data_IF_176998350107
#
_entry.id   IF_176998350107
#
_cell.length_a   1.000
_cell.length_b   1.000
_cell.length_c   1.000
_cell.angle_alpha   90.00
_cell.angle_beta   90.00
_cell.angle_gamma   90.00
#
_symmetry.space_group_name_H-M   'P 1'
#
loop_
_entity.id
_entity.type
_entity.pdbx_description
1 polymer ?
#
# COMPACT_ATOMS: atom_id res chain seq x y z
N UNK A 1 -5.04 -32.55 -29.77
CA UNK A 1 -5.12 -32.75 -28.05
C UNK A 1 -3.92 -31.49 -27.71
N UNK A 2 -3.17 -31.81 -28.26
CA UNK A 2 -1.97 -30.49 -27.57
C UNK A 2 -1.91 -29.35 -27.64
N UNK A 3 -2.34 -28.71 -28.96
CA UNK A 3 -2.93 -27.37 -29.24
C UNK A 3 -4.27 -26.81 -28.07
N UNK A 4 -4.93 -27.63 -27.85
CA UNK A 4 -6.29 -27.66 -26.56
C UNK A 4 -5.21 -27.41 -25.34
N UNK A 5 -4.62 -28.81 -25.10
CA UNK A 5 -3.45 -28.38 -23.77
C UNK A 5 -2.92 -26.61 -23.75
N UNK A 6 -2.14 -26.54 -24.65
CA UNK A 6 -1.39 -25.54 -24.89
C UNK A 6 -2.22 -24.21 -24.72
N UNK A 7 -3.33 -24.00 -25.28
CA UNK A 7 -4.22 -23.24 -25.09
C UNK A 7 -5.15 -22.88 -23.74
N UNK A 8 -5.54 -23.86 -23.14
CA UNK A 8 -5.69 -24.09 -21.77
C UNK A 8 -4.93 -23.36 -20.47
N UNK A 9 -3.69 -24.24 -20.60
CA UNK A 9 -2.53 -23.77 -19.53
C UNK A 9 -2.05 -22.13 -20.02
N UNK A 10 -2.30 -21.64 -21.32
CA UNK A 10 -1.88 -20.52 -21.29
C UNK A 10 -3.25 -19.43 -20.70
N UNK A 11 -4.54 -19.92 -20.73
CA UNK A 11 -5.54 -19.25 -20.37
C UNK A 11 -5.08 -19.48 -18.95
N UNK A 12 -5.16 -20.56 -18.20
CA UNK A 12 -5.30 -20.35 -17.07
C UNK A 12 -3.33 -19.50 -15.82
N UNK A 13 -2.35 -19.78 -17.21
CA UNK A 13 -1.55 -18.63 -17.26
C UNK A 13 -1.80 -17.29 -17.05
N UNK A 14 -2.58 -16.94 -17.66
CA UNK A 14 -3.05 -15.22 -17.53
C UNK A 14 -3.83 -14.87 -16.66
N UNK A 15 -5.32 -15.98 -16.40
CA UNK A 15 -6.08 -15.87 -14.99
C UNK A 15 -4.92 -15.97 -13.91
N UNK A 16 -3.86 -16.85 -13.74
CA UNK A 16 -2.81 -16.70 -12.65
C UNK A 16 -1.92 -15.86 -11.90
N UNK A 17 -1.72 -15.10 -13.62
CA UNK A 17 -0.95 -13.65 -13.70
C UNK A 17 -2.11 -12.54 -13.03
N UNK A 18 -2.93 -12.68 -13.72
CA UNK A 18 -3.97 -11.32 -13.01
C UNK A 18 -4.03 -11.39 -11.65
N UNK A 19 -4.20 -12.72 -11.11
CA UNK A 19 -4.09 -12.38 -9.49
C UNK A 19 -3.12 -12.80 -8.71
N UNK A 20 -1.95 -12.88 -9.20
CA UNK A 20 -0.79 -13.52 -8.56
C UNK A 20 0.06 -11.72 -8.60
N UNK A 21 0.07 -10.72 -9.72
CA UNK A 21 0.10 -9.48 -9.52
C UNK A 21 -0.38 -8.70 -8.42
N UNK A 22 -1.47 -8.35 -7.93
CA UNK A 22 -2.10 -7.21 -7.14
C UNK A 22 -1.80 -8.25 -5.81
N UNK A 23 -1.70 -9.60 -5.87
CA UNK A 23 -1.36 -10.35 -4.48
C UNK A 23 -0.32 -10.06 -3.92
N UNK A 24 0.62 -10.50 -5.16
CA UNK A 24 1.94 -9.98 -4.20
C UNK A 24 2.43 -8.59 -4.45
N UNK A 25 1.96 -8.04 -5.12
CA UNK A 25 2.21 -6.49 -4.90
C UNK A 25 1.48 -5.99 -3.27
N UNK A 26 0.58 -6.35 -3.31
CA UNK A 26 0.00 -6.33 -2.25
C UNK A 26 0.68 -6.82 -0.97
N UNK A 27 1.26 -8.01 -0.75
CA UNK A 27 1.83 -8.92 0.00
C UNK A 27 3.43 -8.19 0.54
N UNK A 28 4.04 -7.42 -0.48
CA UNK A 28 5.50 -6.84 -0.56
C UNK A 28 5.10 -5.04 -0.03
N UNK A 29 3.91 -4.80 -0.40
CA UNK A 29 4.13 -3.37 0.02
C UNK A 29 3.05 -2.84 1.13
N UNK A 30 1.71 -3.43 1.44
CA UNK A 30 0.55 -2.94 2.74
C UNK A 30 1.22 -4.56 4.24
N UNK A 31 1.20 -5.88 3.70
CA UNK A 31 1.97 -6.57 4.58
C UNK A 31 3.17 -6.91 5.35
N UNK A 32 3.95 -6.69 4.33
CA UNK A 32 4.93 -6.73 4.84
C UNK A 32 5.17 -5.62 4.98
N UNK A 33 6.32 -5.57 6.00
CA UNK A 33 6.04 -4.53 7.54
C UNK A 33 7.76 -3.66 6.88
N UNK A 34 8.66 -3.83 6.23
CA UNK A 34 9.43 -2.46 5.49
C UNK A 34 8.94 -2.28 4.40
N UNK A 35 8.22 -3.22 3.71
CA UNK A 35 7.54 -2.91 2.66
C UNK A 35 6.32 -1.34 3.20
N UNK A 36 5.57 -1.66 3.99
CA UNK A 36 4.69 -0.77 4.30
C UNK A 36 5.75 0.83 5.00
N UNK A 37 6.73 0.13 5.96
CA UNK A 37 7.42 1.01 6.37
C UNK A 37 7.75 2.07 5.43
N UNK A 38 8.50 1.63 3.95
CA UNK A 38 8.89 2.48 2.94
C UNK A 38 7.51 3.37 2.20
N UNK A 39 6.60 2.65 2.35
CA UNK A 39 5.11 3.27 1.74
C UNK A 39 5.04 4.28 2.46
N UNK A 40 4.72 4.58 3.92
CA UNK A 40 4.76 5.60 4.88
C UNK A 40 5.77 6.82 5.19
N UNK A 41 6.76 6.04 4.67
CA UNK A 41 8.29 6.84 4.47
C UNK A 41 7.53 7.95 3.27
N UNK A 42 7.37 7.34 1.89
CA UNK A 42 7.29 8.22 1.37
C UNK A 42 5.89 9.17 1.03
N UNK A 43 4.90 8.90 1.83
CA UNK A 43 4.23 9.58 2.09
C UNK A 43 4.22 10.61 3.49
N UNK A 44 5.03 10.45 3.96
CA UNK A 44 5.56 11.16 5.01
C UNK A 44 6.13 12.66 4.39
N UNK A 45 6.62 12.36 3.08
CA UNK A 45 7.60 12.98 2.59
C UNK A 45 6.85 13.98 1.82
N UNK A 46 5.61 13.68 1.19
CA UNK A 46 4.39 14.51 0.44
C UNK A 46 3.85 15.91 1.50
N UNK A 47 4.34 17.08 0.55
CA UNK A 47 3.54 17.96 1.53
C UNK A 47 2.49 17.87 1.64
N UNK A 48 1.40 17.66 0.75
CA UNK A 48 -0.12 17.29 0.98
C UNK A 48 -0.36 16.72 1.88
N UNK A 49 0.13 15.61 2.18
CA UNK A 49 0.36 14.71 3.89
C UNK A 49 0.16 15.44 4.69
N UNK A 50 1.55 16.33 5.04
CA UNK A 50 2.27 16.90 6.20
C UNK A 50 1.46 18.14 6.40
N UNK A 51 0.46 18.76 5.14
CA UNK A 51 -0.44 20.03 5.37
C UNK A 51 -1.70 19.32 6.16
N UNK A 52 -2.14 18.12 5.40
CA UNK A 52 -3.28 17.51 5.96
C UNK A 52 -3.29 16.97 7.51
N UNK A 53 -2.15 16.55 8.17
CA UNK A 53 -1.59 16.15 9.30
C UNK A 53 -1.53 17.37 10.17
N UNK A 54 -0.98 18.48 9.89
CA UNK A 54 -0.44 19.76 10.87
C UNK A 54 -2.21 19.97 11.00
N UNK A 55 -2.96 19.86 9.86
CA UNK A 55 -4.79 20.53 9.90
C UNK A 55 -5.51 19.90 11.14
N UNK A 56 -5.01 18.31 10.81
CA UNK A 56 -5.66 17.23 11.89
C UNK A 56 -5.26 17.17 13.28
N UNK A 57 -3.78 17.91 13.27
CA UNK A 57 -3.04 17.79 15.06
C UNK A 57 -3.79 19.21 15.48
N UNK A 58 -3.75 20.58 14.65
CA UNK A 58 -4.83 21.67 14.87
C UNK A 58 -6.25 21.41 15.49
N UNK A 59 -6.87 20.24 14.18
CA UNK A 59 -7.98 20.17 15.26
C UNK A 59 -8.36 19.69 16.06
N UNK A 60 -7.55 18.72 16.40
CA UNK A 60 -7.77 17.55 17.38
C UNK A 60 -7.11 18.48 18.62
N UNK A 61 -6.04 18.83 18.97
CA UNK A 61 -5.66 19.62 20.11
C UNK A 61 -6.42 20.73 20.48
N UNK A 62 -6.89 22.01 19.62
CA UNK A 62 -8.23 23.17 19.61
C UNK A 62 -9.51 22.35 19.54
N UNK A 63 -10.10 21.59 19.60
CA UNK A 63 -11.10 20.90 20.37
C UNK A 63 -10.78 20.20 21.84
N UNK A 64 -9.35 19.31 22.14
CA UNK A 64 -9.62 19.47 23.51
C UNK A 64 -9.24 20.14 24.68
N UNK A 65 -9.01 21.05 24.06
CA UNK A 65 -8.62 22.68 24.85
C UNK A 65 -9.78 23.56 25.12
N UNK A 66 -10.95 23.28 24.29
CA UNK A 66 -12.29 24.06 24.32
C UNK A 66 -12.72 22.71 25.04
N UNK A 67 -12.90 22.23 25.13
CA UNK A 67 -13.37 20.55 25.90
C UNK A 67 -13.23 21.17 27.42
N UNK A 68 -12.07 21.80 27.74
CA UNK A 68 -11.64 22.11 29.09
C UNK A 68 -12.21 23.29 29.04
N UNK A 69 -12.89 24.09 28.53
CA UNK A 69 -13.55 25.25 29.11
C UNK A 69 -12.29 26.65 28.29
N UNK A 70 -11.20 26.59 27.94
CA UNK A 70 -10.11 27.61 27.76
C UNK A 70 -10.58 28.39 26.15
N UNK A 71 -10.64 29.68 26.33
CA UNK A 71 -10.66 30.53 24.91
C UNK A 71 -8.85 30.38 24.35
N UNK A 72 -8.95 29.51 23.47
CA UNK A 72 -7.86 29.35 22.43
C UNK A 72 -8.10 29.99 21.30
N UNK A 73 -7.01 31.02 20.44
CA UNK A 73 -6.42 31.33 19.57
C UNK A 73 -5.65 30.18 18.67
N UNK A 74 -6.53 29.65 17.48
CA UNK A 74 -5.55 27.99 16.89
C UNK A 74 -4.20 28.97 16.31
N UNK A 75 -4.05 30.17 15.89
CA UNK A 75 -3.14 30.37 15.13
C UNK A 75 -1.71 29.79 15.63
N UNK A 76 -1.11 29.86 17.45
CA UNK A 76 -0.13 29.02 17.74
C UNK A 76 0.22 27.71 17.16
N UNK A 77 -1.08 27.45 18.07
CA UNK A 77 -1.16 25.63 17.35
C UNK A 77 -1.10 25.23 15.85
N UNK A 78 -1.64 26.24 15.01
CA UNK A 78 -1.28 25.54 13.90
C UNK A 78 0.12 25.56 12.99
N UNK A 79 0.48 27.33 13.57
CA UNK A 79 2.15 26.94 13.26
C UNK A 79 2.77 26.70 13.97
N UNK A 80 2.81 25.88 14.91
CA UNK A 80 3.35 24.61 15.58
C UNK A 80 3.16 23.52 14.87
N UNK A 81 2.23 23.35 14.58
CA UNK A 81 1.84 21.79 14.04
C UNK A 81 2.67 21.88 12.67
N UNK A 82 2.28 23.03 11.74
CA UNK A 82 2.91 23.00 10.11
C UNK A 82 4.90 22.69 10.75
N UNK A 83 5.32 23.77 11.58
CA UNK A 83 6.94 23.38 11.49
C UNK A 83 7.17 22.06 12.23
N UNK A 84 5.97 21.57 12.60
CA UNK A 84 6.50 19.94 13.28
C UNK A 84 6.38 18.91 11.92
N UNK A 85 5.66 19.02 11.02
CA UNK A 85 5.17 18.25 9.99
C UNK A 85 6.30 18.65 8.73
N UNK A 86 6.57 19.66 8.40
CA UNK A 86 8.08 19.75 7.77
C UNK A 86 8.83 19.88 8.03
N UNK A 87 9.47 19.49 9.60
CA UNK A 87 10.28 19.29 9.99
C UNK A 87 10.78 17.96 10.13
N UNK A 88 12.53 17.56 10.12
CA UNK A 88 13.27 16.80 9.95
C UNK A 88 12.61 15.06 10.64
N UNK A 89 12.10 15.41 11.89
CA UNK A 89 11.75 14.58 12.92
C UNK A 89 10.48 13.76 12.50
N UNK A 90 9.96 14.70 11.55
CA UNK A 90 7.84 13.90 11.07
C UNK A 90 8.10 12.66 10.01
N UNK A 91 9.31 12.63 9.74
CA UNK A 91 8.91 11.60 8.93
C UNK A 91 9.17 10.00 9.54
N UNK A 92 10.10 10.56 10.81
CA UNK A 92 10.71 9.22 10.89
C UNK A 92 8.87 9.22 12.31
N UNK A 93 8.93 9.74 12.88
CA UNK A 93 7.69 9.67 13.77
C UNK A 93 6.56 9.34 12.82
N UNK A 94 6.20 9.78 11.71
CA UNK A 94 5.30 8.72 10.91
C UNK A 94 5.30 7.65 10.65
N UNK A 95 6.07 7.23 10.60
CA UNK A 95 6.54 5.84 10.39
C UNK A 95 6.59 5.26 11.38
N UNK A 96 6.92 5.38 12.65
CA UNK A 96 7.21 4.43 13.85
C UNK A 96 5.65 4.71 14.05
N UNK A 97 4.66 5.63 14.49
CA UNK A 97 3.47 5.10 14.44
C UNK A 97 3.08 4.71 13.96
N UNK A 98 3.23 4.59 12.39
CA UNK A 98 2.05 3.53 10.83
C UNK A 98 2.53 2.17 11.35
N UNK A 99 3.83 2.00 11.20
CA UNK A 99 4.61 1.02 11.53
C UNK A 99 3.99 0.00 13.28
N UNK A 100 3.77 0.87 13.95
CA UNK A 100 3.22 0.31 15.43
C UNK A 100 1.73 -0.45 15.14
N UNK A 101 1.27 0.71 14.44
CA UNK A 101 -0.44 0.40 14.09
C UNK A 101 -0.79 -0.86 13.17
N UNK A 102 0.39 -0.78 12.60
CA UNK A 102 0.82 -2.13 11.08
C UNK A 102 0.71 -3.30 12.31
N UNK A 103 1.84 -3.09 12.96
CA UNK A 103 2.32 -4.68 13.65
C UNK A 103 0.76 -4.79 14.66
N UNK A 104 0.47 -3.70 15.18
CA UNK A 104 -1.23 -4.30 15.86
C UNK A 104 -1.93 -4.62 15.43
N UNK A 105 -2.13 -4.52 14.21
CA UNK A 105 -3.10 -5.41 13.00
C UNK A 105 -3.16 -6.22 12.80
N UNK A 106 -1.60 -6.94 12.74
CA UNK A 106 -0.91 -8.27 11.72
C UNK A 106 -0.82 -9.02 13.09
N UNK A 107 0.02 -8.74 13.89
CA UNK A 107 0.11 -9.25 15.05
C UNK A 107 -1.00 -9.95 15.93
N UNK A 108 -0.47 -11.88 15.95
CA UNK A 108 -1.59 -12.20 17.14
C UNK A 108 -1.46 -11.79 18.57
N UNK A 109 -0.89 -10.83 18.98
CA UNK A 109 -1.15 -10.83 20.01
C UNK A 109 -2.79 -9.77 20.35
N UNK A 110 -3.06 -10.21 21.49
CA UNK A 110 -4.51 -9.47 22.14
C UNK A 110 -3.82 -7.75 23.05
N UNK A 111 -3.23 -6.84 22.17
CA UNK A 111 -2.39 -6.00 22.68
C UNK A 111 -3.79 -5.04 23.22
N UNK A 112 -4.97 -5.03 23.52
CA UNK A 112 -6.43 -4.21 23.70
C UNK A 112 -6.19 -2.89 22.64
N UNK A 113 -6.72 -1.98 22.98
CA UNK A 113 -7.39 -0.57 21.89
C UNK A 113 -5.62 -0.52 21.48
N UNK A 114 -5.78 0.00 19.86
CA UNK A 114 -4.72 1.06 19.46
C UNK A 114 -4.44 2.78 19.86
N UNK A 115 -3.63 2.89 20.61
CA UNK A 115 -3.26 4.05 21.11
C UNK A 115 -2.15 4.77 20.98
N UNK A 116 -1.76 5.69 20.43
CA UNK A 116 -1.07 6.77 20.26
C UNK A 116 -0.31 7.89 21.03
N UNK A 117 1.08 7.23 21.62
CA UNK A 117 1.77 7.97 21.97
C UNK A 117 1.97 9.18 21.48
N UNK A 118 1.14 10.28 22.02
CA UNK A 118 1.42 11.95 21.19
C UNK A 118 2.95 12.61 21.55
N UNK A 119 3.31 12.05 22.91
CA UNK A 119 4.36 12.53 23.70
C UNK A 119 5.52 12.98 23.37
N UNK A 120 6.28 12.13 22.43
CA UNK A 120 7.47 11.74 21.14
C UNK A 120 7.63 13.41 20.12
N UNK A 121 6.23 13.33 19.70
CA UNK A 121 5.75 14.63 18.58
C UNK A 121 5.64 15.83 19.17
N UNK A 122 5.44 16.07 20.63
CA UNK A 122 5.09 17.13 21.58
C UNK A 122 6.01 17.69 21.88
N UNK A 123 7.20 16.66 21.87
CA UNK A 123 8.54 16.95 22.60
C UNK A 123 9.43 18.06 21.64
N UNK A 124 8.69 17.85 20.44
CA UNK A 124 9.79 18.43 19.31
C UNK A 124 9.80 19.85 19.37
N UNK A 125 11.26 20.65 18.85
CA UNK A 125 11.34 21.67 19.55
C UNK A 125 10.40 22.72 18.74
N UNK A 126 9.75 22.37 17.80
CA UNK A 126 8.11 23.58 17.06
C UNK A 126 6.81 23.25 18.15
N UNK A 127 6.92 22.67 19.21
CA UNK A 127 5.73 22.73 20.21
C UNK A 127 6.12 23.10 21.51
N UNK A 128 8.21 23.34 21.72
CA UNK A 128 8.54 23.45 22.73
C UNK A 128 8.12 25.19 23.38
N UNK A 129 8.22 26.51 22.60
CA UNK A 129 7.28 27.52 22.44
C UNK A 129 6.53 27.44 23.11
N UNK A 130 5.44 26.73 22.20
CA UNK A 130 3.97 26.58 22.78
C UNK A 130 4.05 26.04 24.09
N UNK A 131 4.51 25.04 24.68
CA UNK A 131 4.53 24.04 25.64
C UNK A 131 4.61 25.27 26.72
N UNK A 132 5.82 25.97 26.73
CA UNK A 132 6.48 27.13 27.36
C UNK A 132 5.24 27.82 28.04
N UNK A 133 4.63 28.68 26.95
CA UNK A 133 3.78 29.81 26.90
C UNK A 133 2.26 29.39 27.86
N UNK A 134 2.56 28.25 27.61
CA UNK A 134 0.81 27.44 28.79
C UNK A 134 1.38 27.09 29.75
N UNK A 135 2.78 27.43 30.34
CA UNK A 135 3.31 26.53 31.07
C UNK A 135 2.97 24.72 31.47
N UNK A 136 2.92 24.13 30.64
CA UNK A 136 2.43 22.87 29.97
C UNK A 136 3.67 21.83 30.53
N UNK A 137 3.63 21.12 31.64
CA UNK A 137 4.69 19.77 32.06
C UNK A 137 4.21 19.00 30.92
N UNK A 138 5.03 18.16 29.86
CA UNK A 138 4.61 17.33 29.55
C UNK A 138 4.60 15.83 30.19
N UNK A 139 3.91 14.51 30.22
CA UNK A 139 4.16 13.74 31.35
C UNK A 139 4.85 12.37 30.32
N UNK A 140 5.53 11.68 31.34
CA UNK A 140 6.74 10.76 30.21
C UNK A 140 5.66 9.92 28.69
N UNK A 141 4.02 9.34 29.03
CA UNK A 141 3.88 9.23 28.11
C UNK A 141 2.42 9.54 28.11
N UNK A 142 1.71 9.86 27.00
CA UNK A 142 0.41 10.43 26.96
C UNK A 142 -0.64 9.56 25.28
N UNK A 143 -1.15 8.79 25.70
CA UNK A 143 -1.55 7.73 24.87
C UNK A 143 -3.16 8.57 24.30
N UNK A 144 -3.68 9.09 23.63
CA UNK A 144 -4.27 8.97 22.89
C UNK A 144 -5.09 7.87 22.01
N UNK A 145 -6.56 7.24 22.59
CA UNK A 145 -6.86 6.05 22.05
C UNK A 145 -7.41 6.88 20.28
N UNK A 146 -7.13 6.03 19.54
CA UNK A 146 -7.24 6.14 18.15
C UNK A 146 -8.82 5.59 17.56
N UNK A 147 -9.25 4.73 18.72
CA UNK A 147 -10.41 3.72 18.04
C UNK A 147 -11.79 3.76 18.91
N UNK A 148 -13.00 4.47 18.33
CA UNK A 148 -14.05 3.71 19.08
C UNK A 148 -14.31 2.23 18.32
N UNK A 149 -14.43 1.42 18.42
CA UNK A 149 -14.88 0.23 18.10
C UNK A 149 -16.33 0.35 16.94
N UNK A 150 -15.71 -0.46 15.74
CA UNK A 150 -16.78 -1.68 15.64
C UNK A 150 -16.65 -2.55 13.92
N UNK A 151 -15.47 -2.15 13.22
CA UNK A 151 -15.09 -3.22 12.56
C UNK A 151 -14.44 -4.69 12.74
N UNK A 152 -14.84 -6.17 12.43
CA UNK A 152 -14.17 -7.47 12.49
C UNK A 152 -12.48 -7.01 12.22
N UNK A 153 -12.11 -6.15 11.36
CA UNK A 153 -10.75 -5.62 10.72
C UNK A 153 -10.36 -5.18 11.94
N UNK A 154 -10.81 -3.92 12.47
CA UNK A 154 -10.36 -2.98 13.37
C UNK A 154 -9.83 -3.40 14.83
N UNK A 155 -9.59 -4.58 15.08
CA UNK A 155 -8.87 -4.89 16.38
C UNK A 155 -7.24 -5.38 16.18
N UNK A 156 -7.18 -5.93 17.12
CA UNK A 156 -5.88 -6.30 17.83
C UNK A 156 -5.66 -7.61 16.48
N UNK A 157 -4.74 -7.85 15.95
CA UNK A 157 -4.62 -8.87 14.97
C UNK A 157 -6.16 -9.18 14.00
N UNK A 158 -6.37 -8.33 14.04
CA UNK A 158 -7.79 -8.43 13.33
C UNK A 158 -7.21 -8.93 11.34
N UNK A 159 -6.12 -8.79 10.82
CA UNK A 159 -5.41 -9.01 9.77
C UNK A 159 -4.32 -10.49 10.29
N UNK A 160 -3.92 -10.91 11.81
CA UNK A 160 -3.05 -11.99 11.33
C UNK A 160 -3.22 -12.77 10.61
N UNK A 161 -4.08 -13.55 10.41
CA UNK A 161 -4.56 -14.59 9.30
C UNK A 161 -3.57 -14.15 7.71
N UNK A 162 -3.77 -12.94 7.46
CA UNK A 162 -3.11 -12.67 6.16
C UNK A 162 -1.68 -12.23 6.66
N UNK A 163 -1.35 -12.26 7.93
CA UNK A 163 0.15 -11.87 7.89
C UNK A 163 1.15 -13.03 7.79
N UNK A 164 0.09 -14.46 8.78
CA UNK A 164 0.83 -15.89 8.65
C UNK A 164 0.69 -16.39 7.02
N UNK A 165 -0.29 -16.33 6.51
CA UNK A 165 -0.96 -17.53 5.36
C UNK A 165 -0.35 -15.92 3.84
N UNK A 166 -0.60 -15.29 3.99
CA UNK A 166 -0.23 -14.05 2.68
C UNK A 166 1.30 -14.27 2.13
N UNK A 167 2.26 -15.14 3.03
CA UNK A 167 3.50 -15.17 2.23
C UNK A 167 3.28 -16.62 1.13
N UNK A 168 2.62 -17.47 1.78
CA UNK A 168 2.39 -18.74 1.63
C UNK A 168 1.41 -18.81 0.19
N UNK A 169 0.51 -18.03 0.18
CA UNK A 169 -0.49 -17.57 -0.96
C UNK A 169 -0.17 -16.96 -2.15
N UNK A 170 0.96 -15.86 -1.66
CA UNK A 170 1.88 -15.55 -2.83
C UNK A 170 3.04 -16.31 -3.40
N UNK A 171 3.59 -17.14 -2.62
CA UNK A 171 4.18 -18.23 -3.04
C UNK A 171 3.73 -19.11 -4.26
N UNK A 172 2.77 -19.61 -3.69
CA UNK A 172 1.53 -20.82 -4.12
C UNK A 172 1.44 -20.42 -5.49
N UNK A 173 0.45 -18.67 -5.68
CA UNK A 173 0.25 -18.10 -6.19
C UNK A 173 1.43 -18.12 -7.94
N UNK A 174 2.51 -17.88 -7.16
CA UNK A 174 3.79 -17.16 -8.22
C UNK A 174 4.05 -18.53 -8.79
N UNK A 175 4.43 -19.47 -7.54
CA UNK A 175 4.64 -21.34 -8.35
C UNK A 175 3.66 -21.32 -9.26
N UNK A 176 2.52 -21.41 -8.82
CA UNK A 176 1.50 -21.76 -9.92
C UNK A 176 1.28 -21.45 -11.61
N UNK A 177 1.32 -19.58 -11.29
CA UNK A 177 1.64 -18.81 -12.43
C UNK A 177 2.61 -19.47 -13.43
N UNK A 178 3.86 -19.87 -12.39
CA UNK A 178 5.05 -20.63 -13.57
C UNK A 178 5.32 -21.56 -13.72
N UNK A 179 4.21 -22.46 -13.55
CA UNK A 179 3.65 -23.99 -13.92
C UNK A 179 3.46 -24.07 -15.03
N UNK A 180 2.34 -22.97 -14.78
CA UNK A 180 1.23 -23.21 -15.92
C UNK A 180 1.97 -22.15 -17.16
N UNK A 181 2.90 -21.25 -16.73
CA UNK A 181 3.89 -20.80 -18.19
C UNK A 181 4.47 -21.88 -18.63
N UNK A 182 4.95 -22.63 -17.94
CA UNK A 182 5.96 -23.74 -18.27
C UNK A 182 5.19 -24.88 -18.74
N UNK A 183 4.46 -25.29 -18.79
CA UNK A 183 3.38 -26.37 -19.04
C UNK A 183 2.67 -26.22 -20.40
N UNK A 184 2.36 -24.66 -20.64
CA UNK A 184 2.13 -24.07 -21.96
C UNK A 184 2.93 -24.15 -23.05
N UNK A 185 4.50 -23.76 -22.83
CA UNK A 185 5.49 -23.78 -23.46
C UNK A 185 5.88 -25.50 -23.38
N UNK A 186 5.64 -26.03 -22.98
CA UNK A 186 5.66 -27.85 -23.28
C UNK A 186 4.89 -28.43 -23.95
N UNK A 187 3.75 -27.69 -23.95
CA UNK A 187 2.39 -28.57 -24.46
C UNK A 187 2.82 -27.97 -26.34
N UNK A 188 2.88 -26.96 -26.17
CA UNK A 188 3.39 -26.41 -27.24
C UNK A 188 4.54 -26.65 -28.81
N UNK A 189 3.47 -26.52 -30.19
CA UNK A 189 4.49 -27.72 -31.24
C UNK A 189 5.59 -26.42 -31.40
N UNK A 190 5.13 -25.37 -31.44
CA UNK A 190 6.55 -24.07 -32.01
C UNK A 190 6.23 -22.93 -30.53
N UNK A 191 7.60 -23.40 -29.81
CA UNK A 191 8.18 -22.45 -28.75
C UNK A 191 8.17 -21.56 -28.98
N UNK A 192 8.13 -20.69 -30.11
CA UNK A 192 8.50 -19.35 -30.27
C UNK A 192 6.93 -18.79 -29.93
N UNK A 193 5.94 -18.91 -30.68
CA UNK A 193 4.76 -19.15 -30.62
C UNK A 193 4.40 -18.94 -29.20
N UNK A 194 4.65 -19.64 -28.51
CA UNK A 194 4.02 -19.94 -26.86
C UNK A 194 4.58 -18.88 -26.00
N UNK A 195 5.94 -18.39 -26.42
CA UNK A 195 6.81 -17.34 -25.99
C UNK A 195 5.79 -15.93 -25.83
N UNK A 196 5.46 -16.03 -27.56
CA UNK A 196 4.91 -14.78 -27.63
C UNK A 196 3.46 -14.31 -27.18
N UNK A 197 2.79 -15.79 -26.64
CA UNK A 197 1.70 -15.79 -26.43
C UNK A 197 1.24 -15.41 -24.76
N UNK A 198 2.63 -15.82 -24.32
CA UNK A 198 2.57 -15.57 -22.86
C UNK A 198 3.05 -13.93 -22.59
N UNK A 199 4.00 -13.61 -23.71
CA UNK A 199 4.33 -11.94 -23.56
C UNK A 199 2.98 -11.35 -24.13
N UNK A 200 1.80 -11.71 -24.75
CA UNK A 200 0.59 -11.34 -24.79
C UNK A 200 -0.13 -11.54 -23.71
N UNK A 201 -0.04 -12.30 -22.50
CA UNK A 201 -0.90 -12.34 -21.32
C UNK A 201 -0.36 -11.75 -20.53
N UNK A 202 0.91 -11.05 -20.30
CA UNK A 202 1.39 -10.16 -19.57
C UNK A 202 1.35 -8.67 -20.44
N UNK A 203 1.08 -8.82 -21.72
CA UNK A 203 0.45 -7.35 -22.23
C UNK A 203 -0.98 -7.42 -21.89
N UNK A 204 -1.86 -8.05 -21.75
CA UNK A 204 -3.25 -7.97 -21.09
C UNK A 204 -3.52 -7.92 -19.87
N UNK A 205 -3.00 -8.40 -18.85
CA UNK A 205 -3.05 -8.35 -17.79
C UNK A 205 -2.41 -6.83 -16.94
N UNK A 206 -0.84 -6.66 -17.83
CA UNK A 206 -0.68 -5.12 -17.78
C UNK A 206 -2.00 -4.11 -17.91
N UNK A 207 -2.13 -3.81 -18.95
CA UNK A 207 -3.39 -3.00 -19.32
C UNK A 207 -5.03 -3.22 -18.98
N UNK A 208 -5.47 -4.22 -18.28
CA UNK A 208 -6.28 -4.91 -17.76
C UNK A 208 -6.50 -4.38 -16.45
N UNK A 209 -4.99 -4.37 -15.58
CA UNK A 209 -4.79 -4.00 -14.53
C UNK A 209 -4.93 -2.63 -14.39
N UNK A 210 -4.51 -1.70 -15.14
CA UNK A 210 -4.85 -0.05 -15.12
C UNK A 210 -6.42 -0.29 -15.17
N UNK A 211 -7.83 -0.50 -15.92
CA UNK A 211 -8.42 -0.47 -15.56
C UNK A 211 -9.52 -0.85 -14.15
N UNK A 212 -8.31 -2.20 -13.86
CA UNK A 212 -8.86 -2.38 -12.80
C UNK A 212 -8.59 -1.83 -11.48
N UNK A 213 -7.79 -0.36 -11.51
CA UNK A 213 -7.09 0.61 -10.17
C UNK A 213 -8.05 1.18 -10.45
N UNK A 214 -8.96 1.78 -11.32
CA UNK A 214 -9.78 2.59 -11.68
C UNK A 214 -11.12 2.16 -10.91
N UNK A 215 -11.65 0.43 -10.88
CA UNK A 215 -12.67 -0.28 -10.16
C UNK A 215 -11.86 0.31 -8.98
N UNK A 216 -11.21 -0.47 -8.61
CA UNK A 216 -10.72 -0.54 -6.70
C UNK A 216 -10.38 0.85 -5.76
N UNK A 217 -10.63 1.96 -6.76
CA UNK A 217 -10.79 3.06 -6.63
C UNK A 217 -12.10 4.09 -6.20
N UNK A 218 -13.00 3.40 -7.22
CA UNK A 218 -14.17 3.64 -6.94
C UNK A 218 -14.79 2.76 -5.80
N UNK A 219 -14.28 2.07 -5.12
CA UNK A 219 -14.75 1.16 -3.88
C UNK A 219 -13.64 1.56 -2.46
N UNK A 220 -12.90 2.23 -2.70
CA UNK A 220 -12.05 2.76 -1.84
C UNK A 220 -12.80 3.94 -1.33
N UNK A 221 -12.92 4.71 -2.70
CA UNK A 221 -13.91 5.46 -2.14
C UNK A 221 -15.23 5.85 -1.82
N UNK A 222 -15.50 4.58 -1.78
CA UNK A 222 -17.15 4.17 -1.43
C UNK A 222 -17.14 4.36 0.32
N UNK A 223 -16.05 3.68 0.73
CA UNK A 223 -15.20 3.63 1.99
C UNK A 223 -14.82 4.66 2.46
N UNK A 224 -13.87 5.50 2.36
CA UNK A 224 -13.34 6.51 2.34
C UNK A 224 -14.04 7.99 2.45
N UNK A 225 -15.38 7.98 2.18
CA UNK A 225 -16.41 9.12 1.96
C UNK A 225 -17.04 8.49 3.72
N UNK A 226 -16.99 7.78 4.61
CA UNK A 226 -17.45 7.02 5.56
C UNK A 226 -16.75 8.20 6.44
N UNK A 227 -14.95 8.46 6.18
CA UNK A 227 -14.45 9.42 7.01
C UNK A 227 -14.94 11.02 6.87
N UNK A 228 -14.40 11.63 7.94
CA UNK A 228 -14.79 12.58 8.31
C UNK A 228 -13.54 13.44 8.36
N UNK A 229 -13.91 14.95 7.85
CA UNK A 229 -12.32 15.75 7.92
C UNK A 229 -10.93 15.65 7.36
N UNK A 230 -9.66 15.60 7.78
CA UNK A 230 -8.37 16.05 7.15
C UNK A 230 -7.99 14.67 7.02
N UNK A 231 -8.46 13.64 8.04
CA UNK A 231 -8.28 12.17 8.15
C UNK A 231 -8.23 11.91 6.36
N UNK A 232 -9.27 12.40 5.96
CA UNK A 232 -9.70 11.69 4.43
C UNK A 232 -8.68 12.42 3.60
N UNK A 233 -7.98 13.52 3.65
CA UNK A 233 -6.85 13.97 2.72
C UNK A 233 -5.47 13.07 3.71
N UNK A 234 -5.25 12.56 4.10
CA UNK A 234 -4.27 11.91 4.54
C UNK A 234 -4.30 10.54 4.22
N UNK A 235 -5.58 9.88 4.08
CA UNK A 235 -5.60 8.70 3.04
C UNK A 235 -5.58 8.89 1.93
N UNK A 236 -6.39 9.86 1.26
CA UNK A 236 -6.12 10.16 -0.14
C UNK A 236 -4.82 10.11 -0.86
N UNK A 237 -3.47 10.79 -0.26
CA UNK A 237 -2.16 10.80 0.00
C UNK A 237 -1.40 9.50 -0.44
N UNK A 238 -1.82 8.61 0.80
CA UNK A 238 -1.18 7.38 1.35
C UNK A 238 -1.82 6.35 0.28
N UNK A 239 -3.24 6.24 -0.63
CA UNK A 239 -4.10 5.75 -1.52
C UNK A 239 -3.29 5.64 -2.62
N UNK A 240 -3.02 7.26 -3.17
CA UNK A 240 -1.92 7.98 -4.80
C UNK A 240 -1.24 7.31 -4.52
N UNK A 241 -0.10 7.41 -3.16
CA UNK A 241 0.87 6.42 -3.83
C UNK A 241 0.92 4.76 -3.61
N UNK A 242 0.03 4.47 -3.19
CA UNK A 242 -0.45 2.73 -3.67
C UNK A 242 -0.24 2.44 -4.32
N UNK A 243 -1.50 3.05 -5.55
CA UNK A 243 -1.92 2.86 -6.59
C UNK A 243 -0.17 3.23 -8.22
N UNK A 244 0.29 4.58 -7.46
CA UNK A 244 1.49 4.61 -8.22
C UNK A 244 2.40 3.76 -8.32
N UNK A 245 2.59 2.96 -6.95
CA UNK A 245 3.12 1.94 -6.71
C UNK A 245 2.97 0.29 -7.43
N UNK A 246 1.64 0.31 -7.35
CA UNK A 246 1.24 -0.74 -7.97
C UNK A 246 1.07 -0.66 -9.90
N UNK A 247 0.95 0.68 -9.96
CA UNK A 247 1.03 1.27 -11.54
C UNK A 247 2.64 0.77 -12.07
N UNK A 248 3.61 1.09 -11.40
CA UNK A 248 5.03 0.19 -11.70
C UNK A 248 4.99 -1.05 -11.76
N UNK A 249 4.65 -1.92 -11.28
CA UNK A 249 4.53 -3.16 -11.34
C UNK A 249 3.39 -3.93 -12.38
N UNK A 250 2.61 -2.89 -12.55
CA UNK A 250 2.11 -2.91 -14.17
C UNK A 250 2.77 -2.80 -15.53
N UNK A 251 3.42 -1.69 -15.13
CA UNK A 251 4.08 -1.17 -16.44
C UNK A 251 5.48 -1.94 -16.84
N UNK A 252 6.40 -2.83 -15.18
CA UNK A 252 7.27 -3.55 -15.31
C UNK A 252 6.81 -4.75 -16.02
N UNK A 253 5.92 -5.16 -15.90
CA UNK A 253 4.47 -6.95 -16.96
C UNK A 253 4.19 -6.20 -18.02
N UNK A 254 3.86 -4.90 -18.11
CA UNK A 254 3.95 -4.64 -19.86
C UNK A 254 5.12 -4.52 -20.43
N UNK A 255 6.08 -4.33 -20.09
CA UNK A 255 7.27 -4.04 -20.52
C UNK A 255 7.87 -5.58 -21.04
N UNK A 256 8.03 -6.38 -19.53
CA UNK A 256 8.47 -8.01 -19.76
C UNK A 256 7.62 -8.57 -20.68
N UNK A 257 6.00 -8.69 -20.76
CA UNK A 257 5.55 -8.89 -21.43
C UNK A 257 6.15 -8.58 -23.29
N UNK A 258 6.35 -7.24 -23.74
CA UNK A 258 7.03 -6.72 -24.84
C UNK A 258 7.88 -7.65 -25.14
N UNK A 259 8.87 -7.21 -23.98
CA UNK A 259 10.19 -8.32 -24.28
C UNK A 259 9.86 -9.65 -24.69
N UNK A 260 9.11 -10.08 -24.19
CA UNK A 260 8.67 -11.76 -24.41
C UNK A 260 8.30 -12.18 -25.76
N UNK A 261 7.02 -10.90 -26.44
CA UNK A 261 6.37 -10.99 -27.24
C UNK A 261 7.67 -11.23 -28.61
N UNK A 262 8.71 -10.20 -28.38
CA UNK A 262 9.59 -9.76 -29.71
C UNK A 262 10.60 -11.02 -29.39
N UNK A 263 11.10 -11.50 -28.24
CA UNK A 263 11.46 -12.87 -28.40
C UNK A 263 10.89 -14.20 -29.35
N UNK A 264 9.81 -14.01 -28.41
CA UNK A 264 8.79 -15.45 -29.09
C UNK A 264 8.82 -15.03 -30.35
N UNK A 265 8.67 -13.82 -31.09
CA UNK A 265 8.71 -13.83 -32.83
C UNK A 265 10.18 -13.74 -33.27
N UNK A 266 11.04 -13.46 -32.94
CA UNK A 266 12.18 -14.10 -33.47
C UNK A 266 12.44 -15.39 -33.08
N UNK A 267 12.42 -16.06 -32.14
CA UNK A 267 12.88 -17.57 -32.23
C UNK A 267 12.19 -18.12 -33.25
N UNK A 268 10.59 -17.95 -33.57
CA UNK A 268 9.57 -18.44 -34.46
C UNK A 268 10.13 -18.22 -36.28
N UNK A 269 10.70 -17.10 -36.22
CA UNK A 269 10.99 -16.70 -37.92
C UNK A 269 12.68 -17.47 -37.60
N UNK A 270 13.18 -17.40 -36.85
CA UNK A 270 14.47 -18.31 -37.11
C UNK A 270 14.17 -19.54 -37.12
N UNK A 271 13.31 -20.06 -36.45
CA UNK A 271 12.73 -21.77 -36.89
C UNK A 271 12.12 -21.96 -37.93
N UNK A 272 11.20 -21.22 -38.39
CA UNK A 272 10.82 -21.13 -39.57
C UNK A 272 11.63 -21.43 -40.82
N UNK A 273 12.83 -20.61 -40.83
CA UNK A 273 13.84 -20.11 -41.80
C UNK A 273 15.13 -21.43 -41.91
N UNK A 274 15.23 -22.08 -40.75
CA UNK A 274 15.68 -23.87 -40.53
C UNK A 274 15.04 -24.79 -41.25
N UNK A 275 13.62 -24.62 -40.87
CA UNK A 275 12.85 -26.20 -42.33
C UNK A 275 12.24 -25.81 -43.43
N UNK A 276 12.62 -24.73 -44.06
CA UNK A 276 12.64 -24.16 -45.35
C UNK A 276 13.62 -24.86 -46.08
#
# INVERSE_FOLDING_TARGET
MRFLTAALFWLLTTAALAVTLPTAWAQCNLIDADGYARLAQRAAAQPALQDAVAAELTSQTVRLIRAQGFPLDPSPVREAAAEYTAGPSFPRQFVQVNSDGHDWLLSGADTGPWEIDVVPMLRDKAFAQLLSDYHIALPASMSIPLTPTSTEVARPGGLHRLAVWGPWLSLVLVALTGLCAVLTLAAARHRGRALASLGVSGLLVGAAGWSGIEVARRYLNQVLNQATGDIRRIADVVVDLAEDSLHLWLNLTLAAGAVLVLLGVAVALLGGLRKA
#
